data_IF_215894574049
#
_entry.id   IF_215894574049
#
_cell.length_a   1.000
_cell.length_b   1.000
_cell.length_c   1.000
_cell.angle_alpha   90.00
_cell.angle_beta   90.00
_cell.angle_gamma   90.00
#
_symmetry.space_group_name_H-M   'P 1'
#
loop_
_entity.id
_entity.type
_entity.pdbx_description
1 polymer ?
#
# COMPACT_ATOMS: atom_id res chain seq x y z
N UNK A 1 -14.12 -34.87 -7.35
CA UNK A 1 -13.03 -34.18 -8.11
C UNK A 1 -13.26 -32.45 -7.41
N UNK A 2 -12.66 -31.81 -6.26
CA UNK A 2 -13.13 -30.84 -5.35
C UNK A 2 -11.62 -29.70 -5.35
N UNK A 3 -10.53 -30.55 -5.60
CA UNK A 3 -8.75 -29.99 -5.34
C UNK A 3 -8.43 -29.00 -6.31
N UNK A 4 -9.38 -28.21 -7.05
CA UNK A 4 -8.74 -27.00 -8.32
C UNK A 4 -9.12 -25.75 -7.83
N UNK A 5 -10.66 -25.87 -7.72
CA UNK A 5 -11.20 -24.45 -6.86
C UNK A 5 -10.22 -24.03 -5.76
N UNK A 6 -9.75 -25.07 -5.02
CA UNK A 6 -9.16 -23.98 -3.93
C UNK A 6 -7.76 -23.27 -3.98
N UNK A 7 -6.84 -23.92 -4.70
CA UNK A 7 -5.71 -23.39 -5.41
C UNK A 7 -6.35 -22.10 -6.25
N UNK A 8 -7.16 -21.54 -6.85
CA UNK A 8 -7.53 -20.22 -6.89
C UNK A 8 -8.01 -19.51 -6.13
N UNK A 9 -8.53 -19.98 -5.23
CA UNK A 9 -9.02 -18.87 -3.89
C UNK A 9 -7.47 -18.45 -3.46
N UNK A 10 -6.99 -19.70 -3.21
CA UNK A 10 -5.76 -19.34 -2.15
C UNK A 10 -4.87 -18.34 -2.96
N UNK A 11 -4.68 -18.15 -4.22
CA UNK A 11 -3.75 -17.49 -5.00
C UNK A 11 -3.93 -16.16 -4.99
N UNK A 12 -5.73 -15.86 -5.25
CA UNK A 12 -6.39 -14.67 -5.05
C UNK A 12 -6.43 -13.79 -3.88
N UNK A 13 -6.10 -14.46 -2.84
CA UNK A 13 -6.17 -13.86 -1.55
C UNK A 13 -4.26 -13.78 -1.42
N UNK A 14 -3.75 -14.53 -2.06
CA UNK A 14 -2.22 -13.90 -1.68
C UNK A 14 -2.33 -13.17 -2.57
N UNK A 15 -2.97 -12.41 -3.97
CA UNK A 15 -2.09 -11.58 -4.77
C UNK A 15 -2.68 -9.88 -3.83
N UNK A 16 -4.09 -10.40 -3.27
CA UNK A 16 -4.54 -9.19 -2.45
C UNK A 16 -3.87 -8.79 -1.08
N UNK A 17 -3.42 -9.79 -0.24
CA UNK A 17 -2.18 -9.72 0.52
C UNK A 17 -1.21 -8.83 0.19
N UNK A 18 -0.95 -9.41 -1.34
CA UNK A 18 0.63 -8.60 -2.17
C UNK A 18 0.18 -7.48 -2.54
N UNK A 19 -0.51 -7.00 -2.74
CA UNK A 19 -0.95 -5.79 -3.04
C UNK A 19 -1.00 -4.72 -2.05
N UNK A 20 -1.50 -5.57 -0.80
CA UNK A 20 -1.52 -4.41 0.69
C UNK A 20 -0.02 -4.27 0.97
N UNK A 21 0.45 -5.55 1.30
CA UNK A 21 2.01 -5.06 1.36
C UNK A 21 2.82 -4.25 0.84
N UNK A 22 3.01 -4.67 -0.62
CA UNK A 22 3.32 -3.91 -1.52
C UNK A 22 3.47 -2.28 -1.48
N UNK A 23 2.01 -1.91 -1.20
CA UNK A 23 1.30 -0.50 -1.26
C UNK A 23 1.89 -0.13 0.21
N UNK A 24 1.84 -0.35 0.81
CA UNK A 24 2.54 -0.31 2.08
C UNK A 24 4.26 0.22 2.36
N UNK A 25 4.96 -1.02 1.73
CA UNK A 25 6.23 -0.72 1.32
C UNK A 25 6.51 0.32 0.62
N UNK A 26 5.95 0.64 -0.13
CA UNK A 26 5.69 1.96 -1.31
C UNK A 26 5.72 3.32 0.06
N UNK A 27 4.61 3.49 0.52
CA UNK A 27 4.50 4.22 1.14
C UNK A 27 5.53 4.39 2.37
N UNK A 28 6.03 3.39 2.99
CA UNK A 28 7.36 3.74 3.83
C UNK A 28 8.83 4.11 2.58
N UNK A 29 8.31 3.63 1.62
CA UNK A 29 9.96 3.94 0.74
C UNK A 29 9.89 5.81 0.48
N UNK A 30 8.67 6.02 0.73
CA UNK A 30 8.21 7.38 0.19
C UNK A 30 8.38 8.38 1.45
N UNK A 31 8.34 8.11 2.52
CA UNK A 31 8.07 8.74 3.32
C UNK A 31 9.92 8.29 3.94
N UNK A 32 10.68 7.77 3.96
CA UNK A 32 11.78 7.39 4.66
C UNK A 32 12.92 8.36 2.87
N UNK A 33 12.19 8.16 2.08
CA UNK A 33 12.94 8.61 1.05
C UNK A 33 12.85 10.49 1.07
N UNK A 34 11.73 10.61 1.36
CA UNK A 34 11.43 11.86 1.59
C UNK A 34 11.94 12.45 2.77
N UNK A 35 11.89 11.64 3.88
CA UNK A 35 13.10 12.31 5.25
C UNK A 35 14.57 12.54 4.88
N UNK A 36 14.94 11.42 4.16
CA UNK A 36 16.37 11.61 3.77
C UNK A 36 17.23 12.70 2.60
N UNK A 37 16.11 13.36 2.07
CA UNK A 37 16.10 14.19 1.39
C UNK A 37 15.81 15.84 2.26
N UNK A 38 14.82 15.34 2.98
CA UNK A 38 14.35 16.65 3.67
C UNK A 38 15.40 17.20 5.01
N UNK A 39 16.27 16.13 5.40
CA UNK A 39 17.35 16.55 6.11
C UNK A 39 18.42 16.75 5.40
N UNK A 40 18.58 16.37 4.14
CA UNK A 40 19.86 16.84 3.21
C UNK A 40 19.86 18.17 3.53
N UNK A 41 18.86 19.12 3.44
CA UNK A 41 18.27 20.38 2.83
C UNK A 41 18.38 21.49 4.54
N UNK A 42 19.03 22.93 4.25
CA UNK A 42 19.55 23.83 4.94
C UNK A 42 18.18 24.06 5.85
N UNK A 43 17.66 24.26 7.15
CA UNK A 43 16.44 24.08 7.47
C UNK A 43 16.02 25.51 7.46
N UNK A 44 14.27 25.18 6.26
CA UNK A 44 13.76 26.12 6.09
C UNK A 44 12.48 26.07 5.74
N UNK A 45 11.08 27.27 6.56
CA UNK A 45 10.08 27.43 6.11
C UNK A 45 9.35 26.00 4.59
N UNK A 46 9.92 26.40 4.05
CA UNK A 46 9.77 25.83 2.91
C UNK A 46 9.38 24.41 2.92
N UNK A 47 10.66 23.88 3.58
CA UNK A 47 11.10 22.36 3.70
C UNK A 47 10.01 21.21 4.73
N UNK A 48 9.56 22.41 6.11
CA UNK A 48 8.67 22.13 6.26
C UNK A 48 7.06 21.89 5.64
N UNK A 49 6.64 22.85 4.96
CA UNK A 49 5.59 22.27 3.91
C UNK A 49 5.86 20.86 2.60
N UNK A 50 6.81 20.76 2.44
CA UNK A 50 7.34 19.64 1.79
C UNK A 50 7.39 18.35 2.34
N UNK A 51 7.55 18.41 4.18
CA UNK A 51 7.41 17.49 4.48
C UNK A 51 6.02 16.75 5.08
N UNK A 52 5.31 18.18 5.14
CA UNK A 52 3.39 17.29 5.37
C UNK A 52 3.16 17.12 3.97
N UNK A 53 3.49 17.40 3.05
CA UNK A 53 3.01 17.09 1.54
C UNK A 53 3.42 15.39 1.54
N UNK A 54 4.58 15.04 1.55
CA UNK A 54 5.55 13.99 1.56
C UNK A 54 4.50 12.97 2.67
N UNK A 55 4.23 13.15 3.73
CA UNK A 55 3.59 12.70 5.31
C UNK A 55 2.24 12.34 4.66
N UNK A 56 1.29 13.33 4.00
CA UNK A 56 0.22 13.08 3.23
C UNK A 56 0.00 12.48 2.26
N UNK A 57 0.84 12.09 1.16
CA UNK A 57 0.95 11.49 0.53
C UNK A 57 1.16 9.74 0.51
N UNK A 58 2.08 9.58 1.51
CA UNK A 58 2.36 8.45 2.11
C UNK A 58 0.77 7.63 2.94
N UNK A 59 0.39 8.05 3.68
CA UNK A 59 -0.84 7.91 4.06
C UNK A 59 -1.95 8.23 3.14
N UNK A 60 -2.31 8.83 2.09
CA UNK A 60 -2.94 8.36 0.96
C UNK A 60 -2.72 7.28 0.39
N UNK A 61 -1.41 6.12 0.12
CA UNK A 61 -1.03 5.31 -0.28
C UNK A 61 -1.39 4.15 0.49
N UNK A 62 -0.86 4.60 1.71
CA UNK A 62 -1.43 3.39 2.59
C UNK A 62 -2.87 3.50 2.31
N UNK A 63 -3.73 4.12 2.36
CA UNK A 63 -4.97 4.15 2.42
C UNK A 63 -5.51 3.32 0.64
N UNK A 64 -5.00 3.62 -0.26
CA UNK A 64 -5.39 3.35 -1.58
C UNK A 64 -5.20 1.85 -1.63
N UNK A 65 -3.90 1.51 -1.07
CA UNK A 65 -2.72 -0.36 -0.60
C UNK A 65 -4.42 -0.85 -0.19
N UNK A 66 -4.35 -0.26 1.15
CA UNK A 66 -5.25 -1.03 2.28
C UNK A 66 -6.90 -1.49 1.36
N UNK A 67 -7.46 -0.33 1.12
CA UNK A 67 -8.96 -0.66 0.63
C UNK A 67 -8.97 -1.33 -0.63
N UNK A 68 -7.54 -1.20 -1.75
CA UNK A 68 -7.45 -2.50 -3.31
C UNK A 68 -7.28 -3.29 -2.83
N UNK A 69 -6.68 -3.71 -1.45
CA UNK A 69 -6.21 -5.54 -1.14
C UNK A 69 -7.41 -5.68 -0.52
N UNK A 70 -8.25 -5.08 0.38
CA UNK A 70 -8.93 -5.39 1.08
C UNK A 70 -10.35 -5.57 -0.18
N UNK A 71 -10.79 -4.75 -0.77
CA UNK A 71 -11.84 -5.04 -2.03
C UNK A 71 -11.51 -6.25 -2.90
N UNK A 72 -9.98 -6.67 -2.86
CA UNK A 72 -9.89 -8.05 -3.90
C UNK A 72 -9.81 -9.09 -3.24
N UNK A 73 -9.67 -8.59 -1.60
CA UNK A 73 -10.25 -10.05 -0.72
C UNK A 73 -11.25 -10.43 -0.87
N UNK A 74 -12.87 -9.47 -0.37
CA UNK A 74 -13.61 -9.27 -0.39
C UNK A 74 -14.31 -9.67 -1.44
N UNK A 75 -13.76 -9.40 -3.04
CA UNK A 75 -14.51 -9.88 -4.23
C UNK A 75 -14.04 -11.48 -4.37
N UNK A 76 -12.79 -11.72 -3.96
CA UNK A 76 -12.59 -13.08 -3.53
C UNK A 76 -13.15 -13.91 -2.54
N UNK A 77 -13.71 -13.58 -1.50
CA UNK A 77 -15.09 -14.31 -1.03
C UNK A 77 -16.11 -14.22 -1.53
N UNK A 78 -16.49 -12.82 -2.46
CA UNK A 78 -18.23 -12.93 -3.08
C UNK A 78 -18.40 -13.67 -4.19
N UNK A 79 -17.13 -15.01 -4.78
CA UNK A 79 -17.40 -15.53 -6.22
C UNK A 79 -17.35 -16.64 -5.31
N UNK A 80 -19.02 -17.02 -5.19
CA UNK A 80 -18.99 -18.66 -5.34
C UNK A 80 -19.36 -18.93 -6.92
N UNK A 81 -18.31 -20.05 -6.99
CA UNK A 81 -18.47 -20.71 -8.37
C UNK A 81 -19.65 -21.93 -8.09
#
# INVERSE_FOLDING_TARGET
MTMTSDRGRFVRRLVAVGIAISGWAIALLVVRVGLDWSDSQPYAPWVETYYIVLAITAVLLAVVATVTGGLLWHRARLRPE
#
